data_IF_028540662861
#
_entry.id   IF_028540662861
#
_cell.length_a   1.000
_cell.length_b   1.000
_cell.length_c   1.000
_cell.angle_alpha   90.00
_cell.angle_beta   90.00
_cell.angle_gamma   90.00
#
_symmetry.space_group_name_H-M   'P 1'
#
loop_
_entity.id
_entity.type
_entity.pdbx_description
1 polymer ?
#
# COMPACT_ATOMS: atom_id res chain seq x y z
N UNK A 1 -55.67 -32.92 50.48
CA UNK A 1 -55.67 -32.32 48.95
C UNK A 1 -54.44 -31.32 48.79
N UNK A 2 -53.66 -32.17 48.51
CA UNK A 2 -52.16 -31.90 48.33
C UNK A 2 -51.72 -31.37 46.27
N UNK A 3 -51.33 -30.11 46.77
CA UNK A 3 -51.09 -29.06 44.91
C UNK A 3 -49.72 -29.67 45.24
N UNK A 4 -49.27 -30.62 44.55
CA UNK A 4 -47.89 -30.41 43.61
C UNK A 4 -47.75 -29.65 42.64
N UNK A 5 -47.07 -28.48 43.13
CA UNK A 5 -45.82 -27.16 42.31
C UNK A 5 -45.30 -28.34 41.14
N UNK A 6 -45.66 -28.53 39.92
CA UNK A 6 -44.42 -28.45 38.53
C UNK A 6 -43.69 -27.38 38.77
N UNK A 7 -42.25 -27.71 39.76
CA UNK A 7 -41.40 -26.85 38.98
C UNK A 7 -40.77 -27.00 37.81
N UNK A 8 -40.98 -26.43 36.63
CA UNK A 8 -40.48 -26.01 35.34
C UNK A 8 -38.53 -25.81 35.60
N UNK A 9 -38.38 -27.18 35.42
CA UNK A 9 -37.06 -27.00 35.05
C UNK A 9 -36.66 -26.21 33.90
N UNK A 10 -35.94 -25.33 34.36
CA UNK A 10 -34.90 -24.59 32.83
C UNK A 10 -34.26 -25.40 32.28
N UNK A 11 -34.04 -25.61 31.28
CA UNK A 11 -33.40 -26.31 30.52
C UNK A 11 -32.15 -25.47 30.06
N UNK A 12 -30.98 -25.53 30.99
CA UNK A 12 -29.69 -24.68 30.44
C UNK A 12 -29.41 -25.68 29.34
N UNK A 13 -28.98 -24.01 28.47
CA UNK A 13 -28.44 -23.99 27.57
C UNK A 13 -27.19 -25.04 27.19
N UNK A 14 -26.76 -26.25 26.90
CA UNK A 14 -25.13 -26.80 26.66
C UNK A 14 -24.12 -25.69 26.36
N UNK A 15 -22.87 -25.43 27.15
CA UNK A 15 -21.85 -24.63 26.58
C UNK A 15 -21.21 -24.49 25.45
N UNK A 16 -21.60 -25.58 25.00
CA UNK A 16 -21.10 -25.48 23.33
C UNK A 16 -21.51 -25.09 22.14
N UNK A 17 -23.23 -25.29 22.76
CA UNK A 17 -23.78 -24.07 21.58
C UNK A 17 -23.93 -22.39 21.92
N UNK A 18 -23.30 -22.09 23.46
CA UNK A 18 -22.81 -20.69 23.64
C UNK A 18 -21.23 -20.59 22.63
N UNK A 19 -20.48 -21.41 22.43
CA UNK A 19 -19.41 -21.46 22.01
C UNK A 19 -19.68 -21.35 20.22
N UNK A 20 -20.97 -22.48 19.74
CA UNK A 20 -21.01 -21.98 18.50
C UNK A 20 -21.66 -20.94 17.93
N UNK A 21 -22.29 -20.51 18.56
CA UNK A 21 -23.09 -18.90 18.36
C UNK A 21 -22.07 -18.38 18.25
N UNK A 22 -21.57 -18.05 19.59
CA UNK A 22 -20.06 -17.15 19.20
C UNK A 22 -19.28 -17.12 18.04
N UNK A 23 -18.65 -18.85 17.86
CA UNK A 23 -17.51 -19.04 16.35
C UNK A 23 -18.78 -18.52 15.00
N UNK A 24 -19.87 -18.67 15.24
CA UNK A 24 -20.61 -18.03 13.80
C UNK A 24 -21.05 -16.66 13.78
N UNK A 25 -21.20 -16.36 14.93
CA UNK A 25 -21.54 -14.54 14.60
C UNK A 25 -20.27 -14.30 14.66
N UNK A 26 -18.95 -14.51 15.22
CA UNK A 26 -17.74 -14.09 14.62
C UNK A 26 -17.34 -13.70 13.16
N UNK A 27 -17.36 -15.17 12.70
CA UNK A 27 -17.74 -15.39 11.14
C UNK A 27 -18.43 -14.69 10.83
N UNK A 28 -19.40 -14.43 10.86
CA UNK A 28 -20.40 -13.65 9.78
C UNK A 28 -20.25 -12.22 10.04
N UNK A 29 -19.82 -11.54 11.61
CA UNK A 29 -19.02 -10.49 11.60
C UNK A 29 -17.90 -10.02 10.71
N UNK A 30 -16.99 -11.09 10.56
CA UNK A 30 -15.64 -10.63 10.13
C UNK A 30 -15.76 -10.98 8.44
N UNK A 31 -16.30 -11.93 8.05
CA UNK A 31 -16.97 -12.07 6.81
C UNK A 31 -18.18 -10.70 6.04
N UNK A 32 -19.28 -10.20 7.11
CA UNK A 32 -19.92 -9.09 6.61
C UNK A 32 -18.60 -7.81 6.54
N UNK A 33 -18.05 -7.54 7.37
CA UNK A 33 -16.98 -6.90 7.36
C UNK A 33 -15.86 -6.68 6.13
N UNK A 34 -15.83 -8.18 5.48
CA UNK A 34 -15.07 -8.02 4.02
C UNK A 34 -15.39 -8.28 3.26
N UNK A 35 -17.22 -8.52 3.29
CA UNK A 35 -17.90 -8.21 1.89
C UNK A 35 -18.56 -7.15 1.70
N UNK A 36 -18.95 -6.43 2.77
CA UNK A 36 -20.02 -5.02 2.61
C UNK A 36 -18.73 -3.59 3.37
N UNK A 37 -18.60 -3.03 1.32
CA UNK A 37 -18.08 -2.15 1.39
C UNK A 37 -18.61 -1.05 2.27
N UNK A 38 -18.33 -0.12 2.38
CA UNK A 38 -19.11 1.43 3.41
C UNK A 38 -19.69 2.41 2.01
N UNK A 39 -21.14 2.59 1.65
CA UNK A 39 -21.81 3.30 1.03
C UNK A 39 -21.12 4.81 0.15
N UNK A 40 -19.66 5.22 0.99
CA UNK A 40 -19.34 6.11 0.24
C UNK A 40 -18.03 5.88 -0.49
N UNK A 41 -17.69 4.55 -0.33
CA UNK A 41 -16.37 3.60 -1.51
C UNK A 41 -16.81 3.79 -3.10
N UNK A 42 -18.14 3.49 -2.54
CA UNK A 42 -18.55 3.29 -4.63
C UNK A 42 -18.42 5.14 -4.85
N UNK A 43 -17.92 5.76 -4.41
CA UNK A 43 -17.39 7.26 -4.86
C UNK A 43 -16.26 7.59 -5.55
N UNK A 44 -15.47 6.61 -4.77
CA UNK A 44 -14.00 6.19 -5.51
C UNK A 44 -13.79 4.37 -6.03
N UNK A 45 -15.13 4.38 -6.69
CA UNK A 45 -14.61 2.79 -7.18
C UNK A 45 -15.60 2.65 -8.58
N UNK A 46 -14.75 2.28 -9.56
CA UNK A 46 -15.86 2.62 -10.83
C UNK A 46 -15.33 1.11 -11.69
N UNK A 47 -16.53 0.35 -12.42
CA UNK A 47 -15.94 -0.62 -12.68
C UNK A 47 -15.93 -0.33 -14.21
N UNK A 48 -14.42 -1.03 -14.84
CA UNK A 48 -13.97 -0.93 -15.74
C UNK A 48 -15.19 -1.15 -16.92
N UNK A 49 -15.14 0.20 -18.46
CA UNK A 49 -15.60 0.02 -19.39
C UNK A 49 -14.97 0.84 -20.64
N UNK A 50 -15.32 0.38 -22.03
CA UNK A 50 -14.55 1.26 -23.07
C UNK A 50 -15.01 2.65 -22.65
N UNK A 51 -16.31 3.20 -22.28
CA UNK A 51 -16.89 4.18 -22.08
C UNK A 51 -15.74 5.03 -21.39
N UNK A 52 -14.99 4.97 -20.23
CA UNK A 52 -14.05 5.25 -19.58
C UNK A 52 -12.71 5.01 -19.93
N UNK A 53 -12.40 4.65 -21.27
CA UNK A 53 -10.85 4.63 -22.09
C UNK A 53 -10.82 3.64 -22.06
N UNK A 54 -9.70 3.47 -22.75
CA UNK A 54 -8.76 2.06 -22.86
C UNK A 54 -7.98 1.42 -22.24
N UNK A 55 -8.09 0.19 -22.22
CA UNK A 55 -7.26 -0.47 -21.24
C UNK A 55 -6.24 -1.79 -22.10
N UNK A 56 -4.77 -1.60 -21.65
CA UNK A 56 -4.07 -1.99 -22.65
C UNK A 56 -3.21 -3.00 -21.41
N UNK A 57 -3.47 -4.15 -20.98
CA UNK A 57 -3.19 -5.21 -20.31
C UNK A 57 -1.80 -5.94 -20.73
N UNK A 58 -0.90 -6.39 -19.80
CA UNK A 58 0.11 -7.16 -19.88
C UNK A 58 1.39 -6.39 -20.86
N UNK A 59 1.81 -6.00 -20.29
CA UNK A 59 2.68 -4.76 -21.56
C UNK A 59 4.08 -5.01 -20.66
N UNK A 60 4.87 -5.42 -21.16
CA UNK A 60 6.05 -5.87 -20.82
C UNK A 60 7.26 -4.48 -20.53
N UNK A 61 8.03 -4.96 -19.17
CA UNK A 61 9.06 -3.72 -18.88
C UNK A 61 10.49 -4.46 -19.08
N UNK A 62 10.53 -5.19 -18.79
CA UNK A 62 11.83 -6.74 -18.55
C UNK A 62 11.56 -7.84 -19.11
N UNK A 63 12.69 -8.45 -19.14
CA UNK A 63 12.76 -9.88 -19.90
C UNK A 63 11.88 -10.81 -18.40
N UNK A 64 11.64 -10.51 -16.91
CA UNK A 64 11.39 -11.27 -16.33
C UNK A 64 9.24 -11.66 -16.58
N UNK A 65 9.22 -12.76 -16.20
CA UNK A 65 7.60 -12.97 -16.36
C UNK A 65 7.00 -12.18 -15.96
N UNK A 66 7.02 -11.74 -14.71
CA UNK A 66 6.11 -10.82 -13.86
C UNK A 66 6.40 -9.06 -14.38
N UNK A 67 7.33 -9.12 -15.17
CA UNK A 67 8.11 -7.93 -15.24
C UNK A 67 6.78 -7.30 -16.33
N UNK A 68 5.70 -7.41 -16.13
CA UNK A 68 4.38 -6.55 -16.80
C UNK A 68 3.48 -5.67 -16.02
N UNK A 69 3.13 -4.51 -16.79
CA UNK A 69 2.30 -3.59 -16.34
C UNK A 69 0.51 -3.71 -17.23
N UNK A 70 -0.16 -2.97 -16.60
CA UNK A 70 -1.59 -2.54 -17.24
C UNK A 70 -1.76 -0.86 -17.60
N UNK A 71 -2.02 -0.42 -18.64
CA UNK A 71 -1.83 1.02 -18.72
C UNK A 71 -3.69 1.05 -19.15
N UNK A 72 -4.14 1.88 -17.95
CA UNK A 72 -5.26 2.94 -18.30
C UNK A 72 -5.42 4.30 -18.58
N UNK A 73 -5.60 4.25 -20.29
CA UNK A 73 -5.78 5.59 -21.02
C UNK A 73 -7.11 5.96 -20.85
N UNK A 74 -7.14 7.27 -20.50
CA UNK A 74 -8.91 7.91 -19.78
C UNK A 74 -9.18 8.11 -21.42
N UNK A 75 -10.66 8.36 -21.56
CA UNK A 75 -11.45 8.46 -23.65
C UNK A 75 -11.19 9.89 -23.97
N UNK A 76 -10.66 10.97 -22.77
CA UNK A 76 -10.18 11.87 -23.63
C UNK A 76 -8.78 12.08 -23.93
N UNK A 77 -8.89 12.39 -25.06
CA UNK A 77 -6.89 12.55 -25.43
C UNK A 77 -6.74 13.40 -26.26
N UNK A 78 -7.23 14.69 -25.76
CA UNK A 78 -7.18 16.27 -26.16
C UNK A 78 -6.67 17.10 -25.58
N UNK A 79 -6.41 16.45 -24.04
CA UNK A 79 -5.01 17.59 -23.47
C UNK A 79 -3.70 17.03 -23.97
N UNK A 80 -3.09 18.75 -23.87
CA UNK A 80 -1.99 18.84 -24.02
C UNK A 80 -1.02 17.66 -23.15
N UNK A 81 -1.43 17.74 -21.87
CA UNK A 81 -0.68 17.09 -20.66
C UNK A 81 -1.67 16.34 -19.93
N UNK A 82 -1.29 15.03 -19.66
CA UNK A 82 -1.72 13.85 -18.60
C UNK A 82 -0.29 14.05 -17.54
N UNK A 83 -1.45 13.94 -16.49
CA UNK A 83 -0.99 13.05 -15.04
C UNK A 83 -1.03 11.63 -15.01
N UNK A 84 0.26 11.39 -14.43
CA UNK A 84 0.41 9.50 -14.40
C UNK A 84 -0.15 9.30 -12.86
N UNK A 85 -0.59 8.17 -12.28
CA UNK A 85 -0.82 7.80 -11.54
C UNK A 85 -0.34 6.24 -11.21
N UNK A 86 0.59 5.49 -10.97
CA UNK A 86 1.44 4.50 -10.78
C UNK A 86 0.37 4.01 -9.26
N UNK A 87 0.11 2.73 -8.98
CA UNK A 87 -0.57 2.53 -8.05
C UNK A 87 0.14 0.69 -8.24
N UNK A 88 0.54 0.93 -7.11
CA UNK A 88 1.69 -0.61 -6.45
C UNK A 88 0.86 -1.68 -5.81
N UNK A 89 0.87 -2.88 -5.71
CA UNK A 89 -0.24 -3.75 -5.59
C UNK A 89 0.50 -3.83 -4.52
N UNK A 90 -0.81 -4.59 -2.93
CA UNK A 90 -0.17 -5.25 -1.76
C UNK A 90 0.11 -6.30 -2.24
N UNK A 91 -0.04 -7.22 -0.68
CA UNK A 91 0.88 -8.63 -1.05
C UNK A 91 2.24 -8.81 -0.24
N UNK A 92 2.19 -8.16 1.10
CA UNK A 92 3.88 -8.39 1.73
C UNK A 92 4.70 -9.04 0.38
N UNK A 93 5.17 -8.25 -0.44
CA UNK A 93 6.25 -8.62 -1.17
C UNK A 93 6.39 -10.27 -1.61
N UNK A 94 5.02 -11.14 -0.93
CA UNK A 94 5.44 -12.13 -1.94
C UNK A 94 4.64 -12.74 -2.53
N UNK A 95 3.04 -11.98 -2.95
CA UNK A 95 2.07 -12.24 -3.62
C UNK A 95 1.35 -10.85 -4.03
N UNK A 96 -0.06 -10.73 -4.78
CA UNK A 96 -0.45 -9.70 -5.13
C UNK A 96 -0.44 -10.03 -6.83
N UNK A 97 -1.10 -9.45 -7.53
CA UNK A 97 -1.03 -9.00 -9.20
C UNK A 97 -1.57 -7.37 -8.88
N UNK A 98 -1.27 -6.70 -10.27
CA UNK A 98 -1.80 -5.54 -10.59
C UNK A 98 -3.24 -5.43 -11.11
N UNK A 99 -4.04 -6.47 -11.28
CA UNK A 99 -4.82 -6.22 -11.27
C UNK A 99 -6.07 -6.47 -9.91
N UNK A 100 -5.39 -6.65 -8.59
CA UNK A 100 -5.89 -6.49 -7.33
C UNK A 100 -6.45 -5.02 -7.15
N UNK A 101 -5.69 -4.00 -7.86
CA UNK A 101 -6.63 -2.64 -7.95
C UNK A 101 -7.53 -2.00 -9.02
N UNK A 102 -7.63 -2.68 -9.95
CA UNK A 102 -8.51 -2.61 -10.90
C UNK A 102 -9.51 -1.71 -11.06
N UNK A 103 -10.05 -1.49 -9.57
CA UNK A 103 -11.41 -0.17 -9.51
C UNK A 103 -10.36 1.02 -8.75
N UNK A 104 -9.35 1.27 -8.34
CA UNK A 104 -8.78 1.93 -7.97
C UNK A 104 -8.44 2.70 -9.34
N UNK A 105 -7.67 1.60 -10.00
CA UNK A 105 -7.20 2.43 -11.54
C UNK A 105 -8.17 2.90 -12.28
N UNK A 106 -9.38 2.16 -12.54
CA UNK A 106 -10.14 2.52 -13.10
C UNK A 106 -10.85 3.53 -13.08
N UNK A 107 -10.88 4.07 -11.57
CA UNK A 107 -11.21 5.18 -11.07
C UNK A 107 -10.93 6.21 -11.36
N UNK A 108 -9.03 6.08 -11.42
CA UNK A 108 -8.50 7.38 -11.02
C UNK A 108 -8.60 7.63 -12.90
N UNK A 109 -8.68 6.23 -13.79
CA UNK A 109 -8.88 6.72 -15.23
C UNK A 109 -10.06 7.33 -15.58
N UNK A 110 -11.11 7.39 -14.79
CA UNK A 110 -12.35 7.98 -14.97
C UNK A 110 -12.36 9.57 -15.18
N UNK A 111 -11.06 9.56 -13.95
CA UNK A 111 -10.92 11.07 -13.43
C UNK A 111 -9.84 11.78 -14.32
N UNK A 112 -9.36 11.28 -15.59
CA UNK A 112 -8.74 11.72 -16.55
C UNK A 112 -7.21 11.52 -16.27
N UNK A 113 -7.00 10.82 -15.37
CA UNK A 113 -5.35 10.82 -15.33
C UNK A 113 -5.24 9.65 -16.17
N UNK A 114 -4.16 9.32 -16.68
CA UNK A 114 -3.50 8.05 -17.00
C UNK A 114 -3.33 7.14 -16.09
N UNK A 115 -3.75 5.90 -15.94
CA UNK A 115 -3.50 4.95 -14.26
C UNK A 115 -2.98 4.09 -15.06
N UNK A 116 -1.93 3.68 -14.15
CA UNK A 116 -1.20 2.09 -14.24
C UNK A 116 -0.72 1.37 -13.31
N UNK A 117 -1.17 0.37 -13.36
CA UNK A 117 -0.69 -1.06 -11.99
C UNK A 117 0.42 -1.74 -12.62
N UNK A 118 1.93 -1.92 -11.89
CA UNK A 118 2.82 -2.52 -12.13
C UNK A 118 2.62 -3.73 -11.61
N UNK A 119 2.97 -4.82 -12.19
CA UNK A 119 3.38 -5.98 -11.37
C UNK A 119 5.41 -6.28 -11.34
N UNK A 120 5.54 -6.19 -10.13
CA UNK A 120 7.36 -6.94 -9.60
C UNK A 120 7.37 -8.56 -9.62
N UNK A 121 8.97 -8.37 -9.25
CA UNK A 121 9.21 -10.17 -8.98
C UNK A 121 8.87 -10.60 -7.66
N UNK A 122 7.25 -11.33 -7.58
CA UNK A 122 7.33 -11.41 -5.83
C UNK A 122 8.15 -12.80 -5.17
N UNK A 123 8.63 -12.71 -4.43
CA UNK A 123 9.68 -13.57 -3.18
C UNK A 123 8.77 -14.37 -3.54
N UNK A 124 9.81 -15.40 -3.54
CA UNK A 124 9.38 -16.91 -3.07
C UNK A 124 10.52 -17.95 -2.62
N UNK A 125 10.55 -18.73 -2.33
CA UNK A 125 12.12 -19.83 -1.20
C UNK A 125 12.85 -20.07 -2.39
N UNK A 126 12.80 -20.33 -4.16
CA UNK A 126 13.35 -20.16 -5.31
C UNK A 126 14.21 -18.78 -5.71
N UNK A 127 13.53 -17.79 -5.47
CA UNK A 127 14.17 -16.27 -5.78
C UNK A 127 15.42 -15.92 -4.89
N UNK A 128 15.88 -14.75 -5.04
CA UNK A 128 16.31 -13.95 -4.00
C UNK A 128 15.78 -12.61 -4.52
N UNK A 129 14.24 -12.77 -4.33
CA UNK A 129 13.33 -11.29 -4.35
C UNK A 129 13.14 -10.37 -2.82
N UNK A 130 13.64 -9.18 -3.23
CA UNK A 130 14.11 -8.58 -2.00
C UNK A 130 12.73 -7.35 -2.34
N UNK A 131 12.77 -6.75 -1.32
CA UNK A 131 12.25 -5.10 -1.39
C UNK A 131 13.12 -4.14 -2.35
N UNK A 132 14.30 -4.32 -2.07
CA UNK A 132 15.51 -3.46 -2.60
C UNK A 132 15.56 -4.09 -4.43
N UNK A 133 15.15 -5.45 -4.94
CA UNK A 133 14.95 -6.00 -5.94
C UNK A 133 13.70 -5.70 -6.80
N UNK A 134 12.67 -5.61 -5.95
CA UNK A 134 10.99 -4.96 -6.26
C UNK A 134 11.14 -3.60 -6.45
N UNK A 135 12.16 -2.66 -5.56
CA UNK A 135 11.98 -1.10 -5.73
C UNK A 135 12.76 -1.09 -7.44
N UNK A 136 13.82 -1.55 -7.43
CA UNK A 136 14.80 -1.49 -9.12
C UNK A 136 13.77 -1.86 -10.05
N UNK A 137 13.07 -2.93 -9.71
CA UNK A 137 12.00 -3.35 -11.13
C UNK A 137 11.00 -1.75 -11.12
N UNK A 138 10.46 -1.38 -10.43
CA UNK A 138 9.75 -0.17 -10.50
C UNK A 138 10.19 0.99 -11.07
N UNK A 139 11.60 1.08 -10.62
CA UNK A 139 12.35 2.46 -11.62
C UNK A 139 12.85 1.62 -12.92
N UNK A 140 13.14 0.87 -12.98
CA UNK A 140 12.99 0.35 -14.58
C UNK A 140 11.87 0.14 -15.15
N UNK A 141 10.58 -0.03 -14.83
CA UNK A 141 9.09 0.25 -15.39
C UNK A 141 8.84 1.38 -15.35
N UNK A 142 9.55 2.66 -14.80
CA UNK A 142 8.46 3.82 -14.86
C UNK A 142 8.39 4.63 -16.53
N UNK A 143 10.19 4.90 -17.24
CA UNK A 143 10.47 5.37 -18.07
C UNK A 143 9.88 4.65 -19.30
N UNK A 144 9.49 2.99 -19.07
CA UNK A 144 8.89 2.07 -20.36
C UNK A 144 7.03 2.40 -20.43
N UNK A 145 6.43 2.75 -18.85
CA UNK A 145 5.34 3.18 -19.18
C UNK A 145 5.16 3.95 -19.56
N UNK A 146 5.45 5.29 -19.62
CA UNK A 146 5.69 6.92 -19.78
C UNK A 146 5.86 6.83 -21.47
N UNK A 147 6.92 5.92 -21.90
CA UNK A 147 7.34 5.72 -23.17
C UNK A 147 5.94 5.28 -23.87
N UNK A 148 5.28 4.29 -23.40
CA UNK A 148 3.90 3.55 -23.94
C UNK A 148 3.08 4.33 -23.53
N UNK A 149 2.28 5.29 -23.36
CA UNK A 149 1.42 6.01 -22.73
C UNK A 149 1.60 7.30 -24.02
N UNK A 150 3.13 7.62 -24.88
CA UNK A 150 3.19 8.77 -25.06
C UNK A 150 2.96 8.39 -26.74
N UNK A 151 3.58 7.36 -26.86
CA UNK A 151 2.87 6.25 -28.28
C UNK A 151 1.78 6.16 -28.54
N UNK A 152 0.72 6.30 -27.47
CA UNK A 152 -0.65 6.29 -27.53
C UNK A 152 -1.07 7.40 -27.33
N UNK A 153 -0.49 8.75 -27.49
CA UNK A 153 -0.65 9.80 -27.28
C UNK A 153 -1.01 11.09 -26.51
N UNK A 154 -0.76 10.56 -25.35
CA UNK A 154 -0.53 11.32 -23.97
C UNK A 154 0.71 11.37 -23.51
N UNK A 155 0.89 12.94 -23.77
CA UNK A 155 1.99 13.38 -22.96
C UNK A 155 2.00 13.62 -21.40
N UNK A 156 2.94 12.93 -21.07
CA UNK A 156 3.03 12.78 -19.39
C UNK A 156 3.78 13.95 -18.75
N UNK A 157 3.37 14.78 -18.27
CA UNK A 157 4.22 15.93 -17.54
C UNK A 157 4.68 15.74 -15.98
N UNK A 158 4.14 14.89 -15.38
CA UNK A 158 3.83 14.30 -13.60
C UNK A 158 3.42 13.47 -13.49
N UNK A 159 4.01 12.82 -12.65
CA UNK A 159 3.14 11.76 -11.81
C UNK A 159 3.18 11.68 -10.25
N UNK A 160 2.43 10.81 -9.89
CA UNK A 160 1.95 10.38 -8.60
C UNK A 160 2.45 8.95 -8.10
N UNK A 161 2.87 8.35 -7.34
CA UNK A 161 3.29 7.21 -6.55
C UNK A 161 2.19 6.67 -5.80
N UNK A 162 1.66 5.69 -5.77
CA UNK A 162 0.47 5.09 -5.12
C UNK A 162 0.40 3.72 -4.99
N UNK A 163 0.13 3.46 -3.30
CA UNK A 163 0.01 1.83 -3.00
C UNK A 163 -0.68 1.60 -2.11
N UNK A 164 -0.94 0.57 -1.89
CA UNK A 164 -1.59 -0.14 -0.29
C UNK A 164 -0.21 -1.34 0.32
N UNK A 165 -0.01 -1.49 1.68
CA UNK A 165 0.84 -2.17 1.84
C UNK A 165 2.49 -2.32 1.71
N UNK A 166 2.87 -3.37 0.80
CA UNK A 166 4.17 -3.67 0.12
C UNK A 166 3.70 -2.60 -0.77
N UNK A 167 3.03 -2.03 -1.74
CA UNK A 167 2.59 -1.28 -2.71
C UNK A 167 3.32 0.20 -2.14
N UNK A 168 3.05 0.28 -0.90
CA UNK A 168 2.87 1.61 -0.40
C UNK A 168 4.78 1.90 -0.14
N UNK A 169 5.11 0.92 0.62
CA UNK A 169 6.50 1.07 0.74
C UNK A 169 7.34 0.88 -0.59
N UNK A 170 7.09 0.33 -1.78
CA UNK A 170 7.39 0.72 -3.29
C UNK A 170 7.40 2.16 -3.59
N UNK A 171 6.07 2.63 -3.33
CA UNK A 171 5.84 3.69 -3.91
C UNK A 171 6.41 4.62 -3.18
N UNK A 172 6.61 4.68 -1.77
CA UNK A 172 7.72 5.91 -1.03
C UNK A 172 9.03 5.38 -1.26
N UNK A 173 9.48 4.33 -1.50
CA UNK A 173 10.98 4.24 -1.87
C UNK A 173 11.15 5.02 -3.60
N UNK A 174 10.28 4.56 -4.52
CA UNK A 174 10.56 5.15 -5.59
C UNK A 174 10.52 6.69 -5.27
N UNK A 175 9.60 7.16 -4.83
CA UNK A 175 8.89 8.81 -4.25
C UNK A 175 10.30 9.58 -3.97
N UNK A 176 10.82 8.77 -2.50
CA UNK A 176 11.80 9.75 -2.38
C UNK A 176 13.16 9.44 -2.22
N UNK A 177 13.62 8.12 -2.58
CA UNK A 177 14.87 7.86 -2.95
C UNK A 177 14.89 7.75 -4.52
N UNK A 178 14.22 7.66 -5.19
CA UNK A 178 14.46 7.76 -6.69
C UNK A 178 13.55 8.98 -7.74
N UNK A 179 13.06 9.53 -6.94
CA UNK A 179 12.09 10.51 -7.57
C UNK A 179 13.04 11.67 -7.94
N UNK A 180 14.11 12.40 -7.58
CA UNK A 180 15.03 13.27 -8.61
C UNK A 180 15.88 12.48 -9.83
N UNK A 181 15.88 11.49 -10.08
CA UNK A 181 16.28 10.57 -11.21
C UNK A 181 14.87 10.19 -12.12
N UNK A 182 13.76 10.41 -11.84
CA UNK A 182 12.52 9.96 -12.75
C UNK A 182 12.49 11.01 -13.70
N UNK A 183 11.72 10.28 -14.76
CA UNK A 183 11.52 10.82 -16.32
C UNK A 183 10.74 12.23 -16.29
N UNK A 184 10.23 12.18 -15.10
CA UNK A 184 8.92 13.24 -14.96
C UNK A 184 9.12 13.70 -13.66
N UNK A 185 8.64 14.74 -13.28
CA UNK A 185 8.47 15.05 -11.17
C UNK A 185 7.38 13.96 -10.97
N UNK A 186 7.66 13.69 -9.42
CA UNK A 186 7.27 13.06 -8.82
C UNK A 186 6.32 14.05 -7.55
N UNK A 187 4.99 14.25 -8.06
CA UNK A 187 4.79 15.60 -7.10
C UNK A 187 3.89 15.12 -6.54
N UNK A 188 3.09 14.09 -5.85
CA UNK A 188 2.82 13.56 -4.63
C UNK A 188 2.74 11.97 -4.28
N UNK A 189 2.92 11.41 -3.14
CA UNK A 189 2.67 9.92 -2.98
C UNK A 189 1.49 9.91 -2.54
N UNK A 190 0.82 9.03 -2.15
CA UNK A 190 -0.28 8.74 -1.33
C UNK A 190 -0.43 6.86 -1.22
N UNK A 191 -0.66 6.77 0.07
CA UNK A 191 -0.88 5.12 0.56
C UNK A 191 -1.32 4.91 1.47
N UNK A 192 -1.05 3.42 2.19
CA UNK A 192 -1.84 3.02 3.35
C UNK A 192 -0.61 1.74 3.60
N UNK A 193 -0.67 2.26 4.79
CA UNK A 193 0.15 0.57 5.83
C UNK A 193 1.43 0.12 5.36
N UNK A 194 2.14 1.00 4.07
CA UNK A 194 3.46 0.60 3.84
C UNK A 194 4.68 0.53 5.28
N UNK A 195 5.38 -0.34 5.07
CA UNK A 195 6.75 -0.14 5.84
C UNK A 195 7.68 1.38 5.16
N UNK A 196 8.00 2.30 6.30
CA UNK A 196 8.48 3.42 5.62
C UNK A 196 9.98 3.22 6.35
N UNK A 197 10.48 2.43 7.18
CA UNK A 197 11.53 2.05 7.91
C UNK A 197 11.68 0.60 8.05
N UNK A 198 12.97 0.37 8.92
CA UNK A 198 13.36 -1.24 8.89
C UNK A 198 14.33 -1.06 10.17
N UNK A 199 13.79 -0.47 11.77
CA UNK A 199 14.67 -0.45 12.78
C UNK A 199 14.62 -1.60 13.84
N UNK A 200 15.50 -2.31 14.53
CA UNK A 200 15.27 -3.31 14.85
C UNK A 200 13.77 -3.18 15.84
N UNK A 201 13.95 -2.21 16.74
CA UNK A 201 13.30 -2.12 17.92
C UNK A 201 11.73 -1.58 17.71
N UNK A 202 11.45 -1.03 15.94
CA UNK A 202 10.33 -0.98 16.04
C UNK A 202 9.34 -2.49 15.64
N UNK A 203 10.09 -3.28 15.16
CA UNK A 203 9.58 -5.03 14.78
C UNK A 203 9.11 -5.59 16.06
N UNK A 204 8.98 -5.28 17.53
CA UNK A 204 8.63 -6.02 18.19
C UNK A 204 7.46 -7.04 18.38
N UNK A 205 6.60 -6.41 17.69
CA UNK A 205 5.39 -7.32 16.98
C UNK A 205 6.01 -8.83 16.27
N UNK A 206 6.90 -9.14 16.13
CA UNK A 206 7.51 -9.96 15.53
C UNK A 206 8.79 -10.65 16.32
N UNK A 207 8.50 -10.14 17.56
CA UNK A 207 9.74 -10.58 18.40
C UNK A 207 11.41 -10.01 17.92
N UNK A 208 11.37 -9.23 16.95
CA UNK A 208 12.55 -8.97 16.43
C UNK A 208 13.84 -8.08 17.06
N UNK A 209 13.17 -7.00 18.45
CA UNK A 209 13.93 -6.29 19.30
C UNK A 209 14.54 -7.10 20.33
N UNK A 210 14.15 -8.51 20.41
CA UNK A 210 15.12 -9.25 21.49
C UNK A 210 15.85 -10.23 21.01
N UNK A 211 15.87 -10.34 19.67
CA UNK A 211 16.80 -11.48 18.55
C UNK A 211 17.05 -11.35 17.64
N UNK A 212 18.66 -10.72 17.76
CA UNK A 212 19.22 -10.30 16.62
C UNK A 212 19.60 -11.27 15.77
N UNK A 213 19.56 -12.47 16.14
CA UNK A 213 19.12 -13.98 14.47
C UNK A 213 18.13 -13.32 13.74
N UNK A 214 17.11 -13.45 14.52
CA UNK A 214 15.77 -13.67 13.72
C UNK A 214 15.30 -12.02 12.88
N UNK A 215 16.12 -11.05 13.94
CA UNK A 215 16.29 -9.83 12.85
C UNK A 215 17.23 -9.78 11.88
N UNK A 216 18.60 -10.26 11.93
CA UNK A 216 19.15 -10.41 10.93
C UNK A 216 18.85 -10.46 9.79
N UNK A 217 18.19 -11.94 9.74
CA UNK A 217 17.75 -12.99 8.66
C UNK A 217 16.40 -12.36 8.18
N UNK A 218 15.57 -11.81 8.58
CA UNK A 218 14.20 -10.99 8.48
C UNK A 218 15.04 -9.75 7.59
N UNK A 219 16.28 -8.97 8.17
CA UNK A 219 16.16 -7.73 7.36
C UNK A 219 17.14 -7.66 5.92
N UNK A 220 17.69 -9.13 6.25
CA UNK A 220 18.96 -9.61 5.20
C UNK A 220 17.64 -10.22 4.23
N UNK A 221 16.49 -10.70 3.91
CA UNK A 221 15.54 -10.72 3.07
C UNK A 221 14.89 -9.64 2.42
N UNK A 222 14.66 -8.64 3.51
CA UNK A 222 14.52 -7.77 2.83
C UNK A 222 15.08 -6.84 2.12
N UNK A 223 16.14 -6.37 2.74
CA UNK A 223 17.38 -5.31 1.58
C UNK A 223 17.71 -6.49 0.70
N UNK A 224 17.42 -7.49 0.91
CA UNK A 224 18.30 -8.42 -0.14
C UNK A 224 19.98 -8.42 -0.19
N UNK A 225 20.57 -8.40 0.79
CA UNK A 225 22.13 -8.27 1.26
C UNK A 225 21.80 -8.90 2.61
N UNK A 226 23.07 -9.76 2.62
CA UNK A 226 23.26 -9.90 4.15
C UNK A 226 23.85 -9.15 5.32
N UNK A 227 23.36 -9.58 6.18
CA UNK A 227 22.91 -8.75 7.82
C UNK A 227 23.21 -9.70 9.00
N UNK A 228 24.19 -9.37 9.32
CA UNK A 228 24.72 -10.59 10.19
C UNK A 228 24.24 -10.47 12.06
N UNK A 229 24.09 -11.31 12.77
CA UNK A 229 23.85 -10.97 14.12
C UNK A 229 24.88 -9.35 14.72
N UNK A 230 25.98 -9.52 14.15
CA UNK A 230 27.04 -8.62 14.68
C UNK A 230 26.42 -7.01 13.83
N UNK A 231 25.85 -7.08 12.93
CA UNK A 231 26.02 -6.05 12.16
C UNK A 231 24.56 -5.09 13.07
N UNK A 232 23.83 -6.16 13.23
CA UNK A 232 22.24 -5.69 14.62
C UNK A 232 23.15 -5.27 15.26
N UNK A 233 23.87 -5.74 16.30
CA UNK A 233 24.51 -5.27 17.42
C UNK A 233 24.94 -4.03 17.71
N UNK A 234 25.51 -3.98 16.32
CA UNK A 234 26.58 -2.85 16.32
C UNK A 234 25.68 -1.49 16.01
N UNK A 235 25.04 -2.10 15.35
CA UNK A 235 24.07 -0.97 14.67
C UNK A 235 24.38 -0.90 12.91
N UNK A 236 25.25 -0.88 12.19
CA UNK A 236 25.75 -0.62 11.04
C UNK A 236 24.70 -1.91 9.63
N UNK A 237 23.23 -2.60 10.41
CA UNK A 237 22.94 -2.97 9.66
C UNK A 237 21.57 -1.71 9.12
N UNK A 238 21.94 -0.68 9.50
CA UNK A 238 21.28 0.64 9.21
C UNK A 238 21.26 1.04 8.26
N UNK A 239 22.51 1.24 7.33
CA UNK A 239 23.18 1.34 6.33
C UNK A 239 22.91 0.14 5.11
N UNK A 240 22.69 -1.06 5.68
CA UNK A 240 22.31 -1.74 4.88
C UNK A 240 20.39 -1.97 4.41
N UNK A 241 20.33 -1.62 5.60
CA UNK A 241 18.51 -1.47 5.03
C UNK A 241 18.06 0.24 4.32
N UNK A 242 18.91 1.03 4.76
CA UNK A 242 18.84 2.29 4.23
C UNK A 242 18.17 2.35 2.81
N UNK A 243 18.48 1.59 1.98
CA UNK A 243 18.72 1.19 0.64
C UNK A 243 16.58 1.61 0.15
N UNK A 244 15.95 0.63 0.85
CA UNK A 244 14.38 0.32 1.56
C UNK A 244 13.66 1.03 2.65
N UNK A 245 14.74 2.05 3.19
CA UNK A 245 14.02 2.75 3.91
C UNK A 245 13.73 4.02 3.57
N UNK A 246 12.29 4.13 3.02
CA UNK A 246 12.27 5.23 2.42
C UNK A 246 12.22 6.47 3.41
N UNK A 247 12.18 6.54 4.31
CA UNK A 247 11.89 7.86 5.65
C UNK A 247 13.34 8.50 5.76
N UNK A 248 14.61 7.49 5.67
CA UNK A 248 15.60 8.11 5.08
C UNK A 248 16.46 9.15 3.89
N UNK A 249 15.14 9.31 2.69
CA UNK A 249 15.43 9.86 1.75
C UNK A 249 14.56 10.81 1.55
N UNK A 250 13.83 11.45 2.52
CA UNK A 250 12.72 12.58 2.12
C UNK A 250 13.29 14.06 1.84
N UNK A 251 14.42 13.97 2.98
CA UNK A 251 14.80 14.84 2.89
C UNK A 251 16.05 15.65 1.25
N UNK A 252 15.76 14.34 0.30
CA UNK A 252 16.52 14.78 -0.86
C UNK A 252 15.36 14.89 -1.58
N UNK A 253 14.24 14.65 -1.28
CA UNK A 253 13.13 14.93 -2.20
C UNK A 253 11.51 15.02 -1.67
N UNK A 254 11.51 16.03 -0.91
CA UNK A 254 10.44 16.15 -0.27
C UNK A 254 8.48 16.10 -0.69
N UNK A 255 8.67 15.21 -1.78
CA UNK A 255 7.37 15.25 -2.74
C UNK A 255 6.00 15.41 -1.28
N UNK A 256 4.87 16.15 -1.59
CA UNK A 256 3.66 16.10 -0.66
C UNK A 256 2.77 15.02 -0.76
N UNK A 257 2.78 14.52 0.86
CA UNK A 257 2.29 12.93 1.01
C UNK A 257 0.73 12.49 2.06
N UNK A 258 -0.24 11.71 1.43
CA UNK A 258 -1.44 11.38 1.79
C UNK A 258 -0.93 10.11 2.59
N UNK A 259 -1.11 10.03 3.36
CA UNK A 259 -1.18 8.23 4.30
C UNK A 259 -1.89 8.17 5.62
N UNK A 260 -2.14 6.96 5.67
CA UNK A 260 -3.10 6.68 6.46
C UNK A 260 -2.67 4.98 7.42
N UNK A 261 -2.47 5.13 8.55
CA UNK A 261 -2.14 3.74 9.20
C UNK A 261 -3.33 3.39 10.32
N UNK A 262 -3.42 2.03 10.49
CA UNK A 262 -3.99 1.71 11.69
C UNK A 262 -2.76 2.11 13.41
N UNK A 263 -3.81 2.45 14.20
CA UNK A 263 -2.87 1.93 15.43
C UNK A 263 -2.71 0.72 16.05
N UNK A 264 -3.88 -0.29 15.45
CA UNK A 264 -3.42 -1.78 15.86
C UNK A 264 -2.92 -2.64 15.10
N UNK A 265 -2.05 -2.16 14.02
CA UNK A 265 -1.70 -3.06 12.99
C UNK A 265 -0.46 -4.01 13.61
N UNK A 266 -0.41 -5.28 13.09
CA UNK A 266 -0.20 -6.32 13.57
C UNK A 266 0.88 -6.88 12.37
N UNK A 267 1.23 -5.99 10.91
CA UNK A 267 2.02 -6.69 10.07
C UNK A 267 2.70 -5.52 9.74
N UNK A 268 2.20 -4.36 9.53
CA UNK A 268 3.58 -3.41 9.41
C UNK A 268 3.60 -2.63 11.09
N UNK A 269 4.77 -2.91 11.79
CA UNK A 269 4.36 -2.04 12.96
C UNK A 269 4.00 -0.41 13.00
N UNK A 270 3.25 -0.02 13.94
CA UNK A 270 2.77 1.31 13.88
C UNK A 270 4.15 2.10 14.41
N UNK A 271 4.63 1.94 15.02
CA UNK A 271 6.45 2.67 15.55
C UNK A 271 6.88 3.59 14.25
N UNK A 272 6.82 2.60 12.94
CA UNK A 272 7.72 2.72 11.68
C UNK A 272 6.71 3.85 11.29
N UNK A 273 5.45 3.81 11.45
CA UNK A 273 4.51 4.94 11.01
C UNK A 273 4.79 5.88 11.49
N UNK A 274 5.19 6.07 13.10
CA UNK A 274 5.37 7.41 13.64
C UNK A 274 6.37 7.98 13.30
N UNK A 275 7.87 7.01 12.81
CA UNK A 275 8.69 7.69 12.83
C UNK A 275 8.94 8.23 11.05
N UNK A 276 7.91 7.87 10.24
CA UNK A 276 7.47 8.62 9.00
C UNK A 276 6.95 9.97 8.83
N UNK A 277 6.09 10.25 9.85
CA UNK A 277 5.22 11.46 10.74
C UNK A 277 6.32 12.42 10.72
N UNK A 278 7.29 12.03 12.37
CA UNK A 278 8.03 12.58 12.26
C UNK A 278 9.58 13.40 11.12
N UNK A 279 9.70 12.43 10.25
CA UNK A 279 10.56 12.21 9.22
C UNK A 279 9.59 13.36 8.14
N UNK A 280 8.54 13.68 7.94
CA UNK A 280 7.52 14.68 6.92
C UNK A 280 7.65 15.77 8.04
N UNK A 281 7.54 16.20 9.30
CA UNK A 281 7.31 17.27 9.79
C UNK A 281 8.78 18.09 9.57
N UNK A 282 9.57 16.90 10.27
CA UNK A 282 11.28 17.52 9.75
C UNK A 282 11.43 17.84 9.06
N UNK A 283 11.08 17.71 7.95
CA UNK A 283 11.54 17.99 6.34
C UNK A 283 10.48 19.13 5.36
N UNK A 284 9.34 19.01 6.59
CA UNK A 284 8.29 20.43 6.47
C UNK A 284 7.74 20.01 5.10
N UNK A 285 7.41 18.93 4.52
CA UNK A 285 6.53 18.29 3.72
C UNK A 285 5.34 18.79 4.22
N UNK A 286 4.51 19.32 2.69
CA UNK A 286 2.66 19.10 2.79
C UNK A 286 2.55 18.13 3.04
N UNK A 287 1.52 17.62 4.44
CA UNK A 287 1.29 15.91 4.28
C UNK A 287 0.17 15.71 5.04
N UNK A 288 -0.50 15.10 5.15
CA UNK A 288 -1.58 14.40 5.45
C UNK A 288 -1.36 13.35 6.05
N UNK A 289 -1.85 13.18 7.61
CA UNK A 289 -1.27 11.38 8.06
C UNK A 289 -2.53 11.45 9.10
N UNK A 290 -3.68 10.30 8.60
CA UNK A 290 -4.18 9.92 8.59
C UNK A 290 -4.00 8.30 10.08
N UNK A 291 -4.56 8.63 11.18
CA UNK A 291 -4.48 7.51 12.39
C UNK A 291 -5.90 6.98 12.26
N UNK A 292 -5.88 5.45 12.48
CA UNK A 292 -7.07 5.04 12.31
C UNK A 292 -7.17 4.13 13.88
N UNK A 293 -7.57 4.75 15.08
CA UNK A 293 -7.45 4.38 15.98
C UNK A 293 -7.73 2.59 16.84
N UNK A 294 -8.86 2.51 15.85
CA UNK A 294 -9.66 1.10 16.05
C UNK A 294 -9.63 -0.06 14.70
N UNK A 295 -8.40 0.69 13.59
CA UNK A 295 -8.13 -0.52 12.88
C UNK A 295 -6.33 -0.82 13.01
N UNK A 296 -6.41 -1.99 12.35
CA UNK A 296 -5.04 -3.05 12.35
C UNK A 296 -4.65 -2.56 10.54
N UNK A 297 -4.07 -3.29 9.97
CA UNK A 297 -3.37 -3.32 8.53
C UNK A 297 -4.36 -3.44 7.55
N UNK A 298 -5.65 -3.70 7.71
CA UNK A 298 -6.68 -4.13 6.46
C UNK A 298 -7.63 -2.95 6.83
N UNK A 299 -7.73 -1.37 7.65
CA UNK A 299 -7.90 -0.55 7.81
C UNK A 299 -9.74 -0.11 8.34
N UNK A 300 -10.25 -1.65 8.51
CA UNK A 300 -11.34 -1.62 7.89
C UNK A 300 -12.72 -1.23 9.49
N UNK A 301 -12.07 -0.87 10.56
CA UNK A 301 -12.81 -0.30 11.76
C UNK A 301 -13.35 1.07 11.86
N UNK A 302 -12.49 1.83 11.13
CA UNK A 302 -12.65 4.05 10.92
C UNK A 302 -12.82 4.20 9.99
N UNK A 303 -14.01 3.34 9.26
CA UNK A 303 -15.05 3.60 7.88
C UNK A 303 -14.58 5.60 7.94
N UNK A 304 -15.28 5.86 8.77
CA UNK A 304 -15.37 7.33 8.50
C UNK A 304 -13.97 8.21 8.70
N UNK A 305 -13.03 7.87 9.30
CA UNK A 305 -11.28 8.27 8.77
C UNK A 305 -11.10 8.16 7.91
N UNK A 306 -11.27 6.21 7.03
CA UNK A 306 -11.25 5.96 5.36
C UNK A 306 -11.47 6.96 4.57
N UNK A 307 -12.53 7.33 4.98
CA UNK A 307 -13.14 8.62 3.91
C UNK A 307 -12.50 9.92 3.69
N UNK A 308 -11.86 10.11 4.83
CA UNK A 308 -11.43 11.68 4.86
C UNK A 308 -10.26 11.74 4.60
N UNK A 309 -9.34 10.18 4.28
CA UNK A 309 -8.71 10.09 3.99
C UNK A 309 -8.35 10.32 2.68
N UNK A 310 -9.55 9.53 1.90
CA UNK A 310 -9.80 9.30 0.36
C UNK A 310 -10.06 11.02 -0.72
N UNK A 311 -11.06 11.45 0.72
CA UNK A 311 -11.40 13.22 0.30
C UNK A 311 -9.61 13.70 0.36
N UNK A 312 -8.75 13.62 1.15
CA UNK A 312 -7.53 14.15 1.06
C UNK A 312 -6.78 13.19 -0.23
N UNK A 313 -6.73 12.52 -0.29
CA UNK A 313 -6.13 12.20 -1.64
C UNK A 313 -6.86 12.57 -2.75
N UNK A 314 -7.90 13.14 -2.97
CA UNK A 314 -8.44 13.80 -4.07
C UNK A 314 -8.18 15.57 -3.97
N UNK A 315 -8.20 15.84 -2.78
CA UNK A 315 -8.01 17.70 -2.25
C UNK A 315 -6.29 17.89 -2.82
N UNK A 316 -5.55 16.03 -2.60
CA UNK A 316 -3.94 16.90 -3.14
C UNK A 316 -3.90 16.32 -4.20
N UNK A 317 -4.56 15.38 -5.43
CA UNK A 317 -4.39 14.97 -6.41
C UNK A 317 -4.33 16.42 -7.23
N UNK A 318 -5.79 17.11 -6.98
CA UNK A 318 -6.32 18.26 -7.80
C UNK A 318 -5.64 19.76 -7.32
N UNK A 319 -4.64 19.73 -6.44
CA UNK A 319 -3.65 20.26 -6.35
C UNK A 319 -2.24 20.07 -6.81
N UNK A 320 -1.81 19.13 -6.69
CA UNK A 320 -0.53 18.98 -7.08
C UNK A 320 -0.56 18.49 -8.66
N UNK A 321 -1.45 18.18 -9.31
CA UNK A 321 -1.35 17.08 -10.23
C UNK A 321 -3.04 17.51 -10.67
N UNK A 322 -3.42 18.74 -11.51
CA UNK A 322 -5.13 19.19 -11.83
C UNK A 322 -4.73 18.56 -12.78
N UNK A 323 -6.51 18.52 -13.53
CA UNK A 323 -7.08 17.57 -14.75
C UNK A 323 -7.81 18.65 -15.63
N UNK A 324 -6.93 19.70 -16.13
CA UNK A 324 -6.93 20.81 -17.33
C UNK A 324 -7.97 20.18 -17.96
#
# INVERSE_FOLDING_TARGET
>A
MSREKKEKRKRAVPIWVGVLVFVLAFAAGVMSKSLIKPSWSKEYSVEWSDEIGTLKTDISYGAGEANKFDLYLPKDNSRQNYGLVVYLHAGGFTTGDKKDDTEMLSWLCSKGYVACGINYTLRTDENNGSVLAQSNEIKEAIPVVISEAEKNGYHIDKMTMAGGSAGHCLAMIYTYRDGDEAPVPVVLTFGAVGPSCFYQEDWGIYGLDQNDENCAGMFSIMAGVEITEQDIRDGSYHEKVKPISAMEWISNNPVPSVVAYGTCDRVQPYLGALRLKEALEKNQVDYEFFELPHSGHGLQNDSAIQKLWMEAVVEYLDKYMPVE
#
